data_IF_213680442906
#
_entry.id   IF_213680442906
#
_cell.length_a   1.000
_cell.length_b   1.000
_cell.length_c   1.000
_cell.angle_alpha   90.00
_cell.angle_beta   90.00
_cell.angle_gamma   90.00
#
_symmetry.space_group_name_H-M   'P 1'
#
loop_
_entity.id
_entity.type
_entity.pdbx_description
1 polymer ?
#
# COMPACT_ATOMS: atom_id res chain seq x y z
N UNK A 1 23.78 28.62 -66.72
CA UNK A 1 22.58 27.36 -66.04
C UNK A 1 22.98 26.80 -64.94
N UNK A 2 22.68 27.59 -63.76
CA UNK A 2 22.70 26.95 -62.76
C UNK A 2 21.55 25.71 -62.42
N UNK A 3 21.85 25.14 -61.84
CA UNK A 3 20.82 23.28 -61.68
C UNK A 3 21.11 23.56 -60.11
N UNK A 4 19.76 24.08 -60.04
CA UNK A 4 19.28 24.03 -58.56
C UNK A 4 19.17 22.68 -58.12
N UNK A 5 19.62 22.15 -56.64
CA UNK A 5 19.64 20.80 -55.68
C UNK A 5 18.21 21.40 -54.79
N UNK A 6 17.69 19.98 -54.63
CA UNK A 6 16.15 20.02 -53.96
C UNK A 6 16.73 19.68 -52.65
N UNK A 7 16.35 20.88 -51.92
CA UNK A 7 16.32 20.28 -50.12
C UNK A 7 15.32 19.38 -49.36
N UNK A 8 15.83 18.58 -48.54
CA UNK A 8 15.50 17.66 -48.12
C UNK A 8 14.06 18.03 -47.05
N UNK A 9 12.88 17.26 -47.41
CA UNK A 9 11.77 17.02 -46.70
C UNK A 9 12.07 17.20 -45.13
N UNK A 10 11.71 18.33 -44.43
CA UNK A 10 11.68 18.04 -43.11
C UNK A 10 10.83 17.24 -42.37
N UNK A 11 11.01 15.81 -41.61
CA UNK A 11 10.04 14.96 -41.00
C UNK A 11 9.55 15.60 -39.78
N UNK A 12 8.42 15.65 -39.56
CA UNK A 12 7.40 16.02 -38.27
C UNK A 12 7.76 14.88 -37.82
N UNK A 13 8.55 15.69 -36.10
CA UNK A 13 8.58 14.75 -35.29
C UNK A 13 7.16 14.55 -34.53
N UNK A 14 6.65 13.44 -34.73
CA UNK A 14 5.19 12.82 -33.73
C UNK A 14 5.51 13.07 -32.41
N UNK A 15 5.08 14.48 -31.81
CA UNK A 15 5.19 14.02 -30.00
C UNK A 15 4.57 13.29 -29.72
N UNK A 16 4.99 12.25 -29.17
CA UNK A 16 3.90 11.28 -27.91
C UNK A 16 3.92 12.11 -27.03
N UNK A 17 2.95 12.69 -26.84
CA UNK A 17 2.54 13.17 -25.61
C UNK A 17 1.67 12.32 -24.94
N UNK A 18 2.63 11.53 -23.68
CA UNK A 18 2.05 10.27 -22.86
C UNK A 18 0.53 11.03 -22.10
N UNK A 19 -0.44 10.97 -22.80
CA UNK A 19 -1.53 11.12 -22.19
C UNK A 19 -1.79 10.42 -20.65
N UNK A 20 -1.16 11.03 -20.00
CA UNK A 20 -0.94 10.32 -18.34
C UNK A 20 -2.72 10.52 -18.28
N UNK A 21 -3.17 9.31 -17.79
CA UNK A 21 -4.48 9.26 -16.91
C UNK A 21 -4.91 10.79 -15.55
N UNK A 22 -5.19 11.27 -16.00
CA UNK A 22 -5.05 12.05 -14.60
C UNK A 22 -6.62 11.39 -13.59
N UNK A 23 -7.39 10.50 -13.98
CA UNK A 23 -8.34 10.25 -12.98
C UNK A 23 -7.86 8.69 -12.31
N UNK A 24 -6.48 8.26 -12.23
CA UNK A 24 -6.02 7.60 -11.87
C UNK A 24 -5.66 8.26 -10.04
N UNK A 25 -4.96 9.70 -10.30
CA UNK A 25 -4.65 10.19 -9.22
C UNK A 25 -5.86 10.67 -8.39
N UNK A 26 -7.35 10.84 -8.86
CA UNK A 26 -8.01 11.45 -8.30
C UNK A 26 -8.54 10.51 -7.38
N UNK A 27 -8.80 8.76 -7.99
CA UNK A 27 -9.45 7.95 -6.92
C UNK A 27 -8.68 7.82 -5.46
N UNK A 28 -7.53 7.91 -5.57
CA UNK A 28 -6.39 7.31 -4.51
C UNK A 28 -6.34 9.13 -3.27
N UNK A 29 -6.61 10.01 -4.14
CA UNK A 29 -6.41 11.15 -3.37
C UNK A 29 -8.42 11.37 -2.41
N UNK A 30 -9.19 10.94 -3.24
CA UNK A 30 -10.78 10.43 -2.52
C UNK A 30 -11.02 9.56 -2.03
N UNK A 31 -10.35 8.87 -1.85
CA UNK A 31 -10.42 7.44 -0.98
C UNK A 31 -9.03 8.08 0.74
N UNK A 32 -8.32 8.62 0.45
CA UNK A 32 -7.54 9.34 1.87
C UNK A 32 -8.68 10.62 1.97
N UNK A 33 -9.48 11.50 1.35
CA UNK A 33 -11.00 11.98 2.11
C UNK A 33 -11.58 11.49 2.55
N UNK A 34 -11.90 10.53 2.33
CA UNK A 34 -13.09 9.56 2.76
C UNK A 34 -12.63 9.19 3.88
N UNK A 35 -11.69 8.52 3.56
CA UNK A 35 -10.70 8.09 5.30
C UNK A 35 -10.49 9.20 6.05
N UNK A 36 -10.24 10.32 5.85
CA UNK A 36 -9.84 11.02 7.10
C UNK A 36 -11.34 11.75 7.62
N UNK A 37 -12.44 11.51 6.84
CA UNK A 37 -13.50 12.25 7.07
C UNK A 37 -14.65 11.27 8.01
N UNK A 38 -14.24 10.07 8.07
CA UNK A 38 -15.02 9.11 8.73
C UNK A 38 -14.31 9.08 10.15
N UNK A 39 -12.87 9.30 10.14
CA UNK A 39 -11.79 9.13 11.32
C UNK A 39 -12.42 10.92 11.84
N UNK A 40 -12.55 11.94 11.49
CA UNK A 40 -12.96 12.91 12.07
C UNK A 40 -14.47 12.93 12.57
N UNK A 41 -15.23 12.36 11.86
CA UNK A 41 -16.50 11.77 12.10
C UNK A 41 -16.47 11.15 13.57
N UNK A 42 -15.42 10.49 14.56
CA UNK A 42 -15.26 9.79 15.80
C UNK A 42 -14.95 8.59 15.34
N UNK A 43 -14.97 7.98 13.93
CA UNK A 43 -15.13 6.64 13.97
C UNK A 43 -13.55 5.91 13.70
N UNK A 44 -13.73 5.02 15.02
CA UNK A 44 -12.72 3.78 15.38
C UNK A 44 -13.42 2.80 15.61
N UNK A 45 -12.41 2.00 16.07
CA UNK A 45 -12.58 0.50 16.55
C UNK A 45 -12.77 -0.64 15.45
N UNK A 46 -12.85 -2.02 15.19
CA UNK A 46 -12.95 -2.97 14.52
C UNK A 46 -13.30 -2.42 12.84
N UNK A 47 -14.56 -2.30 13.02
CA UNK A 47 -15.76 -2.19 11.54
C UNK A 47 -15.29 -1.34 10.93
N UNK A 48 -14.61 0.14 11.63
CA UNK A 48 -13.93 1.19 10.76
C UNK A 48 -12.70 1.06 9.78
N UNK A 49 -12.00 0.32 10.66
CA UNK A 49 -10.89 -0.29 10.41
C UNK A 49 -10.82 -1.22 9.36
N UNK A 50 -11.75 -2.60 9.36
CA UNK A 50 -12.49 -3.50 8.03
C UNK A 50 -12.96 -2.54 6.98
N UNK A 51 -13.87 -1.78 7.20
CA UNK A 51 -13.88 -0.59 5.99
C UNK A 51 -13.12 0.08 5.46
N UNK A 52 -11.89 0.78 6.17
CA UNK A 52 -11.23 1.59 5.56
C UNK A 52 -10.09 0.39 4.31
N UNK A 53 -9.93 -0.73 5.01
CA UNK A 53 -9.28 -1.63 4.64
C UNK A 53 -9.89 -2.07 3.01
N UNK A 54 -11.09 -2.35 3.37
CA UNK A 54 -12.15 -2.60 2.09
C UNK A 54 -12.13 -2.02 1.34
N UNK A 55 -12.17 -0.17 1.36
CA UNK A 55 -11.91 0.79 0.46
C UNK A 55 -10.60 0.87 0.10
N UNK A 56 -8.93 0.67 0.83
CA UNK A 56 -8.16 0.63 0.20
C UNK A 56 -7.94 -0.52 -1.19
N UNK A 57 -8.65 -1.70 -1.02
CA UNK A 57 -8.70 -2.72 -1.66
C UNK A 57 -9.27 -2.31 -2.90
N UNK A 58 -10.58 -1.64 -2.70
CA UNK A 58 -11.44 -0.88 -4.08
C UNK A 58 -10.46 -0.11 -4.62
N UNK A 59 -10.33 0.56 -3.73
CA UNK A 59 -9.09 2.19 -5.01
C UNK A 59 -8.40 1.57 -5.76
N UNK A 60 -7.34 0.62 -5.41
CA UNK A 60 -6.37 0.01 -6.17
C UNK A 60 -6.40 -1.38 -6.78
N UNK A 61 -7.56 -1.73 -6.35
CA UNK A 61 -7.80 -3.46 -7.16
C UNK A 61 -6.52 -4.44 -6.29
N UNK A 62 -6.01 -3.95 -4.93
CA UNK A 62 -5.32 -5.01 -4.60
C UNK A 62 -6.14 -6.45 -3.88
N UNK A 63 -5.17 -7.32 -4.26
CA UNK A 63 -5.64 -8.94 -3.98
C UNK A 63 -6.51 -8.63 -2.63
N UNK A 64 -5.05 -8.33 -1.94
CA UNK A 64 -5.74 -8.57 -0.18
C UNK A 64 -5.01 -7.66 0.21
N UNK A 65 -5.63 -6.85 1.38
CA UNK A 65 -5.12 -5.69 2.42
C UNK A 65 -5.78 -6.51 3.86
N UNK A 66 -5.01 -6.37 4.52
CA UNK A 66 -4.44 -6.70 6.38
C UNK A 66 -4.25 -5.73 6.87
N UNK A 67 -5.02 -5.47 8.25
CA UNK A 67 -3.87 -4.64 8.97
C UNK A 67 -3.98 -5.51 10.31
N UNK A 68 -2.88 -4.95 11.29
CA UNK A 68 -2.37 -6.04 11.86
C UNK A 68 -2.15 -4.68 13.49
N UNK A 69 -2.67 -5.07 14.22
CA UNK A 69 -2.14 -4.12 15.51
C UNK A 69 -1.42 -4.78 16.71
N UNK A 70 -0.62 -4.47 16.87
CA UNK A 70 0.33 -4.87 17.97
C UNK A 70 -0.19 -5.03 19.69
N UNK A 71 0.01 -6.04 19.88
CA UNK A 71 -1.16 -6.56 21.29
C UNK A 71 -0.12 -7.28 21.94
N UNK A 72 0.21 -6.62 23.02
CA UNK A 72 1.31 -6.86 23.33
C UNK A 72 2.63 -7.39 22.98
N UNK A 73 3.54 -8.57 22.55
CA UNK A 73 4.63 -8.56 21.94
C UNK A 73 3.93 -9.46 20.81
N UNK A 74 3.03 -9.53 20.01
CA UNK A 74 2.53 -10.16 18.84
C UNK A 74 1.16 -8.82 18.09
N UNK A 75 1.95 -9.17 16.64
CA UNK A 75 0.80 -8.51 15.59
C UNK A 75 -0.36 -9.77 15.24
N UNK A 76 -1.48 -8.64 15.82
CA UNK A 76 -2.79 -9.66 15.95
C UNK A 76 -3.23 -8.92 14.55
N UNK A 77 -4.45 -10.01 14.07
CA UNK A 77 -5.04 -9.14 12.51
C UNK A 77 -6.24 -8.43 12.96
N UNK A 78 -6.31 -7.13 13.02
CA UNK A 78 -7.51 -6.77 13.55
C UNK A 78 -8.96 -6.25 12.23
N UNK A 79 -7.91 -6.33 10.83
CA UNK A 79 -9.25 -6.37 9.52
C UNK A 79 -8.61 -6.88 8.66
N UNK A 80 -9.14 -7.69 7.42
CA UNK A 80 -8.57 -8.22 6.54
C UNK A 80 -9.88 -8.41 5.25
N UNK A 81 -9.32 -7.85 4.52
CA UNK A 81 -10.14 -8.27 3.16
C UNK A 81 -10.70 -9.59 2.50
N UNK A 82 -11.81 -9.67 1.68
CA UNK A 82 -11.97 -10.80 0.69
C UNK A 82 -12.61 -12.06 1.40
N UNK A 83 -12.91 -11.77 2.97
CA UNK A 83 -13.03 -12.90 3.68
C UNK A 83 -11.77 -14.17 3.75
N UNK A 84 -10.44 -13.75 3.25
CA UNK A 84 -9.37 -14.83 2.94
C UNK A 84 -8.74 -14.44 4.11
N UNK A 85 -8.92 -15.65 5.09
CA UNK A 85 -8.16 -15.50 6.04
C UNK A 85 -6.50 -15.84 6.19
N UNK A 86 -5.76 -14.78 6.83
CA UNK A 86 -4.37 -15.09 6.54
C UNK A 86 -3.69 -16.42 7.01
N UNK A 87 -2.41 -16.95 6.96
CA UNK A 87 -2.14 -18.67 7.56
C UNK A 87 -1.61 -17.92 8.88
N UNK A 88 -1.90 -16.18 9.41
CA UNK A 88 -0.58 -15.72 10.19
C UNK A 88 -1.71 -14.64 10.67
N UNK A 89 -2.94 -15.09 11.18
CA UNK A 89 -4.00 -14.23 11.97
C UNK A 89 -2.75 -13.74 13.24
N UNK A 90 -1.66 -14.48 14.01
CA UNK A 90 -0.82 -13.69 15.03
C UNK A 90 0.28 -14.65 14.76
N UNK A 91 1.56 -13.52 14.89
CA UNK A 91 2.36 -13.78 15.08
C UNK A 91 3.51 -13.00 16.07
N UNK A 92 4.56 -13.22 16.44
CA UNK A 92 5.31 -12.41 17.36
C UNK A 92 5.88 -11.29 16.37
N UNK A 93 6.01 -9.89 17.15
CA UNK A 93 6.49 -8.62 16.85
C UNK A 93 7.65 -8.79 16.02
N UNK A 94 8.98 -9.97 16.30
CA UNK A 94 10.16 -9.97 15.82
C UNK A 94 10.80 -10.90 14.50
N UNK A 95 8.64 -11.32 14.02
CA UNK A 95 9.06 -11.90 12.77
C UNK A 95 8.51 -11.46 11.47
N UNK A 96 8.73 -11.50 10.23
CA UNK A 96 8.09 -11.31 9.36
C UNK A 96 8.77 -10.03 8.44
N UNK A 97 7.74 -9.14 7.58
CA UNK A 97 8.66 -7.96 7.45
C UNK A 97 7.94 -6.92 7.66
N UNK A 98 6.84 -7.61 8.78
CA UNK A 98 6.03 -6.62 9.32
C UNK A 98 7.30 -6.68 10.74
N UNK A 99 7.80 -7.09 11.14
CA UNK A 99 8.89 -6.77 12.30
C UNK A 99 10.37 -5.67 11.79
N UNK A 100 10.53 -6.05 10.18
CA UNK A 100 11.68 -4.96 9.76
C UNK A 100 11.08 -3.48 9.47
N UNK A 101 9.42 -3.71 9.44
CA UNK A 101 8.68 -2.35 9.37
C UNK A 101 8.80 -1.98 10.61
N UNK A 102 8.46 -2.61 11.74
CA UNK A 102 8.53 -1.55 13.15
C UNK A 102 9.55 -1.72 13.48
N UNK A 103 10.73 -2.00 13.64
CA UNK A 103 12.09 -1.96 13.27
C UNK A 103 12.70 -0.48 12.78
N UNK A 104 12.50 -0.77 11.20
CA UNK A 104 12.84 0.45 10.38
C UNK A 104 12.29 1.75 10.56
N UNK A 105 10.90 1.48 11.07
CA UNK A 105 9.56 2.55 11.50
C UNK A 105 9.54 3.66 10.01
N UNK A 106 9.52 2.24 8.88
CA UNK A 106 9.82 3.01 7.47
C UNK A 106 8.92 1.65 6.77
N UNK A 107 8.23 1.87 5.49
CA UNK A 107 7.40 1.43 4.58
C UNK A 107 8.43 0.55 3.80
N UNK A 108 8.58 -0.98 4.22
CA UNK A 108 8.92 -2.41 3.71
C UNK A 108 8.57 -2.56 1.97
N UNK A 109 9.03 -2.54 1.06
CA UNK A 109 8.54 -2.86 -0.44
C UNK A 109 9.59 -4.04 -0.50
N UNK A 110 8.50 -5.51 -0.49
CA UNK A 110 9.69 -6.57 -1.06
C UNK A 110 8.89 -6.70 -2.73
N UNK A 111 9.74 -6.46 -3.57
CA UNK A 111 9.41 -6.78 -5.17
C UNK A 111 8.89 -8.61 -5.33
N UNK A 112 9.70 -9.23 -4.99
CA UNK A 112 9.83 -10.97 -5.26
C UNK A 112 10.14 -11.23 -3.56
N UNK A 113 9.29 -11.95 -2.84
CA UNK A 113 9.41 -12.43 -1.74
C UNK A 113 10.14 -13.42 -1.52
N UNK A 114 10.46 -14.30 -2.96
CA UNK A 114 11.37 -15.59 -2.60
C UNK A 114 12.97 -15.35 -2.56
N UNK A 115 12.85 -13.92 -3.02
CA UNK A 115 14.87 -13.28 -2.61
C UNK A 115 14.55 -12.85 -0.97
N UNK A 116 13.22 -12.97 -0.13
CA UNK A 116 13.29 -12.06 1.23
C UNK A 116 13.51 -13.71 2.36
N UNK A 117 14.71 -13.54 2.80
CA UNK A 117 14.49 -14.74 3.93
C UNK A 117 13.96 -14.48 5.17
N UNK A 118 12.96 -13.48 5.55
CA UNK A 118 12.36 -13.00 6.79
C UNK A 118 10.86 -13.27 6.09
N UNK A 119 10.79 -13.16 4.80
CA UNK A 119 9.09 -13.29 4.38
C UNK A 119 8.37 -14.53 5.44
N UNK A 120 6.81 -14.12 5.78
CA UNK A 120 6.59 -14.99 6.39
C UNK A 120 5.21 -14.89 5.70
N UNK A 121 4.71 -15.95 5.00
CA UNK A 121 3.41 -16.21 4.11
C UNK A 121 1.95 -15.90 4.90
N UNK A 122 1.65 -15.16 4.26
CA UNK A 122 0.46 -15.47 4.52
C UNK A 122 -0.95 -16.49 3.77
N UNK A 123 -0.47 -16.49 2.52
CA UNK A 123 -0.44 -16.83 1.41
C UNK A 123 0.73 -17.77 0.68
N UNK A 124 0.94 -19.26 0.35
CA UNK A 124 1.31 -19.77 -0.77
C UNK A 124 1.19 -18.92 -2.26
N UNK A 125 0.80 -18.33 -2.46
CA UNK A 125 0.56 -17.52 -3.68
C UNK A 125 1.43 -16.37 -3.79
N UNK A 126 1.62 -16.00 -2.86
CA UNK A 126 2.54 -14.41 -2.62
C UNK A 126 3.51 -14.46 -3.23
N UNK A 127 3.64 -13.13 -3.72
CA UNK A 127 5.20 -13.22 -4.65
C UNK A 127 5.36 -11.82 -4.81
N UNK A 128 4.99 -10.66 -4.30
CA UNK A 128 5.45 -9.45 -4.08
C UNK A 128 4.80 -8.86 -2.83
N UNK A 129 5.13 -8.05 -2.00
CA UNK A 129 4.30 -7.43 -0.68
C UNK A 129 5.02 -6.15 -0.03
N UNK A 130 4.33 -5.51 0.54
CA UNK A 130 4.40 -3.69 1.12
C UNK A 130 3.84 -4.18 2.41
N UNK A 131 4.61 -3.52 3.41
CA UNK A 131 4.45 -3.64 4.88
C UNK A 131 4.65 -1.73 4.66
N UNK A 132 3.34 -1.24 5.92
CA UNK A 132 3.40 -0.18 5.68
C UNK A 132 3.29 0.11 7.47
N UNK A 133 4.20 0.89 8.24
CA UNK A 133 3.88 0.67 9.92
C UNK A 133 3.06 1.92 9.79
N UNK A 134 2.13 1.55 11.16
CA UNK A 134 1.04 2.31 11.49
C UNK A 134 1.28 3.24 12.78
N UNK A 135 1.66 4.41 12.35
CA UNK A 135 2.73 5.11 13.58
C UNK A 135 1.16 5.86 14.07
N UNK A 136 1.51 6.44 15.63
CA UNK A 136 0.63 6.91 16.34
C UNK A 136 1.84 8.63 16.71
N UNK A 137 1.37 9.41 15.68
CA UNK A 137 2.42 10.80 15.75
C UNK A 137 1.98 11.48 17.16
N UNK A 138 1.00 11.14 18.54
CA UNK A 138 1.08 12.13 19.41
C UNK A 138 1.81 11.27 20.27
N UNK A 139 2.36 9.90 20.19
CA UNK A 139 2.90 9.42 21.84
C UNK A 139 4.23 8.86 20.58
N UNK A 140 4.93 8.67 19.61
CA UNK A 140 6.02 8.25 18.55
C UNK A 140 5.67 6.79 18.65
N UNK A 141 4.93 5.88 18.56
CA UNK A 141 5.24 4.67 18.62
C UNK A 141 3.90 4.10 17.61
N UNK A 142 4.33 2.85 17.03
CA UNK A 142 4.05 2.19 16.20
C UNK A 142 2.95 1.06 17.05
N UNK A 143 1.83 1.50 16.38
CA UNK A 143 0.82 1.02 16.94
C UNK A 143 0.39 -0.58 15.92
N UNK A 144 1.24 -0.79 14.38
CA UNK A 144 0.21 -1.74 13.88
C UNK A 144 1.09 -1.71 12.75
N UNK A 145 0.62 -2.68 12.02
CA UNK A 145 0.90 -2.49 10.44
C UNK A 145 -0.19 -2.49 9.33
N UNK A 146 -0.30 -1.77 7.84
CA UNK A 146 -0.63 -2.12 6.95
C UNK A 146 -0.02 -3.14 5.71
N UNK A 147 -0.83 -4.14 6.12
CA UNK A 147 -0.14 -5.29 4.90
C UNK A 147 -1.09 -5.89 3.43
N UNK A 148 0.04 -5.31 2.34
CA UNK A 148 -0.34 -5.39 1.22
C UNK A 148 0.20 -6.81 0.52
N UNK A 149 -0.42 -7.47 0.06
CA UNK A 149 0.15 -8.52 -1.15
C UNK A 149 -0.57 -8.80 -2.23
N UNK A 150 0.31 -9.59 -2.74
CA UNK A 150 0.14 -9.84 -4.39
C UNK A 150 0.49 -10.90 -5.16
N UNK A 151 -0.36 -11.64 -5.90
CA UNK A 151 0.41 -13.30 -6.58
C UNK A 151 1.25 -12.64 -7.72
N UNK A 152 1.83 -11.80 -8.08
CA UNK A 152 2.42 -11.18 -9.17
C UNK A 152 3.62 -10.49 -8.46
N UNK A 153 4.51 -10.60 -9.35
CA UNK A 153 6.27 -9.94 -9.05
C UNK A 153 6.05 -8.45 -9.14
N UNK A 154 6.93 -7.72 -8.82
CA UNK A 154 7.01 -5.91 -8.94
C UNK A 154 5.49 -5.51 -9.37
N UNK A 155 4.43 -5.73 -8.50
CA UNK A 155 2.94 -5.54 -8.21
C UNK A 155 2.90 -3.91 -7.58
N UNK A 156 3.99 -3.51 -6.69
CA UNK A 156 4.18 -2.47 -6.52
C UNK A 156 4.75 -1.34 -6.69
N UNK A 157 4.19 -0.03 -6.87
CA UNK A 157 5.40 1.21 -7.22
C UNK A 157 5.67 2.38 -6.41
N UNK A 158 5.82 3.62 -6.33
CA UNK A 158 6.16 4.54 -5.60
C UNK A 158 4.49 5.01 -5.37
N UNK A 159 3.41 5.26 -6.23
CA UNK A 159 2.50 5.73 -6.02
C UNK A 159 1.51 4.70 -5.43
N UNK A 160 1.90 3.38 -4.96
CA UNK A 160 0.93 2.48 -4.60
C UNK A 160 1.55 2.88 -2.74
N UNK A 161 2.87 3.14 -2.47
CA UNK A 161 3.80 3.40 -1.09
C UNK A 161 2.87 4.72 -1.05
N UNK A 162 3.13 5.65 -1.65
CA UNK A 162 3.01 7.03 -1.11
C UNK A 162 1.01 7.17 -0.52
N UNK A 163 0.39 6.75 -1.07
CA UNK A 163 -0.76 6.08 -0.81
C UNK A 163 -1.09 5.17 0.62
N UNK A 164 -0.51 4.08 0.43
CA UNK A 164 -0.50 3.60 1.57
C UNK A 164 -0.18 4.19 2.86
N UNK A 165 1.37 4.89 2.62
CA UNK A 165 2.13 5.73 3.89
C UNK A 165 0.65 7.09 4.12
N UNK A 166 0.00 7.33 3.31
CA UNK A 166 -1.30 8.02 3.43
C UNK A 166 -1.92 7.66 4.47
N UNK A 167 -2.66 6.24 3.65
CA UNK A 167 -3.40 5.67 4.89
C UNK A 167 -2.86 5.17 6.53
N UNK A 168 -1.96 4.95 6.39
CA UNK A 168 -1.38 4.79 7.49
C UNK A 168 -0.92 5.81 8.46
N UNK A 169 -0.96 7.07 8.33
CA UNK A 169 -1.02 8.63 8.94
C UNK A 169 -2.16 8.85 9.22
N UNK A 170 -3.61 8.11 8.58
CA UNK A 170 -4.65 8.58 9.30
C UNK A 170 -5.57 7.56 9.96
N UNK A 171 -5.36 6.23 9.63
CA UNK A 171 -5.88 5.01 10.30
C UNK A 171 -5.37 4.84 11.62
N UNK A 172 -4.19 5.39 12.06
CA UNK A 172 -3.65 5.03 13.51
C UNK A 172 -4.63 5.60 14.49
N UNK A 173 -5.76 6.60 14.51
CA UNK A 173 -6.98 6.90 15.21
C UNK A 173 -8.00 6.22 15.18
N UNK A 174 -8.41 5.14 14.70
CA UNK A 174 -9.15 4.23 14.27
C UNK A 174 -8.40 3.22 15.16
N UNK A 175 -7.22 2.76 15.32
CA UNK A 175 -6.80 1.41 16.29
C UNK A 175 -6.40 1.45 17.40
N UNK A 176 -6.58 3.22 17.87
CA UNK A 176 -6.86 3.56 19.71
C UNK A 176 -7.75 2.48 20.69
#
# INVERSE_FOLDING_TARGET
>A
MRVALPMPARKKAKSQRSRQEPFRHDRKGRALQEIGATIVAGGKGHDVVEEIAQLVQRTCKYRWVGVYKIKRNDFVIEAATNKMKPACPRFPIKQGLSAKALEERRTVMVPDVSKEPCFLPNFWSTKSEVVVPIIDDEHDRVLGVINVESAKVNAFGKSDRDFLEGVARIIWRALR
#
